data_IF_869406769477
#
_entry.id   IF_869406769477
#
_cell.length_a   1.000
_cell.length_b   1.000
_cell.length_c   1.000
_cell.angle_alpha   90.00
_cell.angle_beta   90.00
_cell.angle_gamma   90.00
#
_symmetry.space_group_name_H-M   'P 1'
#
loop_
_entity.id
_entity.type
_entity.pdbx_description
1 polymer ?
#
# COMPACT_ATOMS: atom_id res chain seq x y z
N UNK A 1 -24.12 3.32 11.06
CA UNK A 1 -25.10 4.36 10.29
C UNK A 1 -23.65 5.81 11.21
N UNK A 2 -23.63 6.41 12.14
CA UNK A 2 -23.05 7.21 12.65
C UNK A 2 -21.71 7.19 12.18
N UNK A 3 -20.94 6.13 11.91
CA UNK A 3 -19.37 6.52 11.62
C UNK A 3 -19.49 6.41 10.13
N UNK A 4 -20.58 5.84 9.08
CA UNK A 4 -20.65 6.21 7.74
C UNK A 4 -21.10 7.70 7.19
N UNK A 5 -21.86 8.23 8.12
CA UNK A 5 -22.42 9.78 7.72
C UNK A 5 -21.04 10.43 8.37
N UNK A 6 -20.92 10.50 9.63
CA UNK A 6 -19.08 10.86 10.00
C UNK A 6 -18.61 10.64 8.49
N UNK A 7 -17.73 9.66 7.84
CA UNK A 7 -16.80 9.54 6.47
C UNK A 7 -17.45 10.24 5.76
N UNK A 8 -18.22 10.10 5.03
CA UNK A 8 -19.08 10.39 3.91
C UNK A 8 -20.33 11.72 3.94
N UNK A 9 -20.72 12.12 4.99
CA UNK A 9 -21.64 13.17 4.60
C UNK A 9 -20.90 14.73 4.23
N UNK A 10 -21.39 15.76 4.14
CA UNK A 10 -21.23 16.93 4.27
C UNK A 10 -20.42 17.50 4.97
N UNK A 11 -19.44 17.91 5.15
CA UNK A 11 -18.86 18.93 5.83
C UNK A 11 -19.33 20.23 6.18
N UNK A 12 -19.71 20.79 7.56
CA UNK A 12 -20.25 22.07 7.75
C UNK A 12 -19.93 22.66 6.96
N UNK A 13 -21.25 23.51 5.86
CA UNK A 13 -21.44 24.83 5.06
C UNK A 13 -20.84 26.39 6.40
N UNK A 14 -19.37 26.18 7.12
CA UNK A 14 -19.47 27.44 7.83
C UNK A 14 -19.46 28.51 6.82
N UNK A 15 -20.58 29.37 6.15
CA UNK A 15 -21.01 30.14 5.56
C UNK A 15 -20.35 31.49 5.99
N UNK A 16 -20.14 31.77 6.77
CA UNK A 16 -19.45 32.67 7.55
C UNK A 16 -17.92 32.91 8.06
N UNK A 17 -16.86 31.61 7.54
CA UNK A 17 -15.46 30.98 7.28
C UNK A 17 -15.21 32.14 6.50
N UNK A 18 -13.72 32.34 6.10
CA UNK A 18 -12.69 32.73 4.91
C UNK A 18 -12.31 30.86 5.17
N UNK A 19 -13.18 30.09 4.35
CA UNK A 19 -12.56 28.44 3.78
C UNK A 19 -13.05 28.09 2.43
N UNK A 20 -12.17 28.00 1.29
CA UNK A 20 -11.81 27.17 0.25
C UNK A 20 -12.57 25.97 0.50
N UNK A 21 -13.22 25.50 1.17
CA UNK A 21 -13.40 23.94 1.28
C UNK A 21 -14.38 23.25 0.14
N UNK A 22 -15.07 24.83 -0.25
CA UNK A 22 -16.07 24.40 -1.58
C UNK A 22 -15.61 23.83 -2.70
N UNK A 23 -13.83 23.95 -2.77
CA UNK A 23 -13.28 23.61 -4.25
C UNK A 23 -12.67 22.16 -3.42
N UNK A 24 -12.89 21.46 -2.40
CA UNK A 24 -12.36 20.26 -2.49
C UNK A 24 -13.59 19.44 -1.70
N UNK A 25 -14.16 19.02 -2.55
CA UNK A 25 -15.04 18.08 -2.41
C UNK A 25 -15.75 18.21 -0.95
N UNK A 26 -15.66 18.94 0.07
CA UNK A 26 -16.64 19.50 1.23
C UNK A 26 -17.79 18.43 1.08
N UNK A 27 -18.75 18.35 0.53
CA UNK A 27 -20.01 18.04 -0.08
C UNK A 27 -19.88 16.27 -0.12
N UNK A 28 -18.85 15.86 -0.38
CA UNK A 28 -18.47 14.33 -0.36
C UNK A 28 -18.03 13.65 1.15
N UNK A 29 -17.57 14.25 2.24
CA UNK A 29 -16.95 13.83 3.10
C UNK A 29 -15.56 13.89 3.42
N UNK A 30 -15.43 13.72 4.83
CA UNK A 30 -14.27 14.46 5.10
C UNK A 30 -12.91 13.29 4.59
N UNK A 31 -13.34 12.24 4.50
CA UNK A 31 -11.96 11.27 3.35
C UNK A 31 -11.59 11.91 2.21
N UNK A 32 -13.06 12.33 1.60
CA UNK A 32 -12.98 12.99 -0.38
C UNK A 32 -11.98 14.15 0.34
N UNK A 33 -12.49 14.98 0.80
CA UNK A 33 -12.29 16.36 1.23
C UNK A 33 -10.67 16.26 1.49
N UNK A 34 -10.06 15.62 2.82
CA UNK A 34 -8.56 15.26 2.91
C UNK A 34 -7.98 15.28 1.79
N UNK A 35 -8.57 13.92 1.01
CA UNK A 35 -7.60 13.76 -0.21
C UNK A 35 -7.37 14.89 -1.76
N UNK A 36 -8.46 15.47 -1.67
CA UNK A 36 -8.28 16.21 -2.62
C UNK A 36 -7.62 17.34 -2.07
N UNK A 37 -8.06 18.04 -1.08
CA UNK A 37 -6.77 18.74 -0.20
C UNK A 37 -5.59 18.93 -0.37
N UNK A 38 -4.89 16.84 -0.06
CA UNK A 38 -3.95 16.81 0.01
C UNK A 38 -3.04 16.96 -1.56
N UNK A 39 -3.80 16.40 -2.32
CA UNK A 39 -3.46 16.50 -3.57
C UNK A 39 -3.20 17.75 -4.66
N UNK A 40 -3.93 18.51 -4.02
CA UNK A 40 -3.65 20.35 -4.38
C UNK A 40 -2.44 20.65 -3.74
N UNK A 41 -1.92 20.30 -2.00
CA UNK A 41 -0.77 20.71 -1.51
C UNK A 41 0.35 20.42 -1.95
N UNK A 42 0.16 19.04 -2.96
CA UNK A 42 1.37 18.67 -3.61
C UNK A 42 1.84 19.19 -4.63
N UNK A 43 0.66 20.25 -5.48
CA UNK A 43 1.04 20.64 -6.78
C UNK A 43 1.75 22.05 -6.59
N UNK A 44 2.25 22.41 -7.66
CA UNK A 44 3.00 23.80 -8.20
C UNK A 44 1.64 25.14 -7.31
N UNK A 45 0.27 24.44 -7.84
CA UNK A 45 -0.50 26.07 -7.31
C UNK A 45 -0.42 26.38 -5.42
N UNK A 46 0.04 25.31 -4.88
CA UNK A 46 -0.27 25.44 -3.37
C UNK A 46 1.06 26.22 -2.89
N UNK A 47 0.97 27.76 -2.51
CA UNK A 47 1.25 28.72 -1.80
C UNK A 47 1.76 27.94 -0.64
N UNK A 48 3.41 28.67 -0.35
CA UNK A 48 4.11 27.93 1.29
C UNK A 48 3.70 28.77 2.48
N UNK A 49 3.15 29.98 2.05
CA UNK A 49 2.35 31.16 2.97
C UNK A 49 1.15 30.72 3.20
N UNK A 50 0.73 30.88 4.45
CA UNK A 50 -0.82 30.77 4.96
C UNK A 50 -1.65 31.83 3.77
N UNK A 51 -2.85 31.18 3.38
CA UNK A 51 -3.82 31.76 2.58
C UNK A 51 -4.42 32.77 2.95
N UNK A 52 -4.68 32.78 4.23
CA UNK A 52 -5.63 34.01 5.17
C UNK A 52 -4.59 34.39 5.85
N UNK A 53 -4.50 35.62 5.80
CA UNK A 53 -3.91 36.63 6.81
C UNK A 53 -4.56 36.17 8.52
N UNK A 54 -3.92 36.07 9.23
CA UNK A 54 -3.99 35.85 10.80
C UNK A 54 -4.37 37.52 11.20
N UNK A 55 -3.40 38.55 10.75
CA UNK A 55 -3.31 39.73 11.48
C UNK A 55 -4.62 40.99 10.44
N UNK A 56 -5.77 40.24 9.56
CA UNK A 56 -6.74 40.88 8.92
C UNK A 56 -7.46 41.79 10.77
N UNK A 57 -7.45 42.76 10.35
CA UNK A 57 -7.95 43.81 11.65
C UNK A 57 -9.59 43.11 11.66
N UNK A 58 -9.72 42.67 13.40
CA UNK A 58 -11.05 42.67 13.49
C UNK A 58 -11.76 43.74 13.40
N UNK A 59 -13.27 43.83 12.83
CA UNK A 59 -14.04 44.99 12.91
C UNK A 59 -14.07 46.11 14.63
N UNK A 60 -13.79 47.24 14.57
CA UNK A 60 -13.51 47.89 15.62
C UNK A 60 -14.73 47.65 16.77
N UNK A 61 -16.45 47.21 15.81
CA UNK A 61 -17.41 47.01 16.74
C UNK A 61 -17.69 45.95 17.00
N UNK A 62 -16.56 44.68 16.99
CA UNK A 62 -16.18 43.63 17.45
C UNK A 62 -15.32 43.49 18.89
N UNK A 63 -14.36 44.60 18.81
CA UNK A 63 -13.21 44.95 19.55
C UNK A 63 -13.45 44.12 21.20
N UNK A 64 -14.92 44.69 21.66
CA UNK A 64 -14.72 44.58 23.19
C UNK A 64 -15.77 43.39 23.33
N UNK A 65 -16.21 42.94 22.44
CA UNK A 65 -17.90 41.84 22.59
C UNK A 65 -16.96 40.28 22.71
N UNK A 66 -18.11 40.09 23.53
CA UNK A 66 -17.62 38.48 23.45
C UNK A 66 -18.04 37.71 22.33
N UNK A 67 -18.53 38.72 21.58
CA UNK A 67 -18.52 38.13 19.94
C UNK A 67 -16.98 38.29 19.04
N UNK A 68 -16.55 39.23 19.46
CA UNK A 68 -15.16 39.25 19.29
C UNK A 68 -13.93 38.30 19.78
N UNK A 69 -14.11 37.83 21.09
CA UNK A 69 -13.50 36.90 21.39
C UNK A 69 -13.87 35.54 20.86
N UNK A 70 -15.12 35.21 20.15
CA UNK A 70 -15.41 33.82 19.10
C UNK A 70 -15.17 34.38 17.75
N UNK A 71 -15.27 35.57 17.64
CA UNK A 71 -14.33 35.98 15.88
C UNK A 71 -12.75 35.63 15.89
N UNK A 72 -12.02 35.65 17.29
CA UNK A 72 -10.14 35.63 16.93
C UNK A 72 -10.49 33.91 17.53
N UNK A 73 -11.13 33.47 18.43
CA UNK A 73 -10.91 31.99 18.44
C UNK A 73 -11.04 31.41 16.90
N UNK A 74 -12.01 31.70 16.14
CA UNK A 74 -12.52 31.38 15.49
C UNK A 74 -11.83 30.96 13.97
N UNK A 75 -10.96 32.64 13.89
CA UNK A 75 -10.21 32.77 13.03
C UNK A 75 -8.59 32.06 13.45
N UNK A 76 -8.08 32.05 14.52
CA UNK A 76 -7.22 30.79 14.84
C UNK A 76 -7.29 29.56 14.42
N UNK A 77 -8.46 29.35 14.18
CA UNK A 77 -8.64 27.45 14.29
C UNK A 77 -8.97 27.17 12.44
N UNK A 78 -8.70 28.59 11.83
CA UNK A 78 -9.25 28.31 10.40
C UNK A 78 -7.41 27.63 9.76
N UNK A 79 -8.49 26.39 8.94
CA UNK A 79 -6.96 26.02 8.50
C UNK A 79 -5.84 26.63 7.49
N UNK A 80 -6.57 27.41 6.37
CA UNK A 80 -6.36 28.49 5.92
C UNK A 80 -5.63 29.27 5.99
N UNK A 81 -4.67 29.66 7.44
CA UNK A 81 -4.29 30.48 8.29
C UNK A 81 -2.86 29.47 8.69
N UNK A 82 -2.61 28.27 8.19
CA UNK A 82 -1.73 27.28 8.54
C UNK A 82 -0.63 27.55 7.52
N UNK A 83 0.41 27.81 7.03
CA UNK A 83 1.46 27.70 6.30
C UNK A 83 1.72 26.12 5.86
N UNK A 84 1.72 26.52 4.54
CA UNK A 84 1.70 24.78 3.76
C UNK A 84 2.60 23.39 4.83
N UNK A 85 3.41 23.26 5.24
CA UNK A 85 3.69 22.68 6.09
C UNK A 85 3.07 22.03 7.15
N UNK A 86 3.15 23.08 7.74
CA UNK A 86 1.37 22.15 9.11
C UNK A 86 0.18 22.06 8.40
N UNK A 87 -0.39 22.70 7.14
CA UNK A 87 -1.33 22.21 6.46
C UNK A 87 -1.13 20.74 6.20
N UNK A 88 -0.28 20.53 5.53
CA UNK A 88 -0.04 18.59 4.69
C UNK A 88 0.26 18.09 6.22
N UNK A 89 1.03 18.55 7.06
CA UNK A 89 0.90 17.71 8.89
C UNK A 89 -0.39 17.15 9.48
N UNK A 90 -1.47 18.53 9.30
CA UNK A 90 -2.73 19.01 9.99
C UNK A 90 -3.24 17.82 9.07
N UNK A 91 -3.34 17.34 7.61
CA UNK A 91 -3.75 16.75 6.77
C UNK A 91 -3.39 15.28 7.06
N UNK A 92 -2.69 14.94 7.20
CA UNK A 92 -1.89 13.77 7.40
C UNK A 92 -2.30 13.12 8.78
N UNK A 93 -2.35 13.95 9.87
CA UNK A 93 -3.01 13.33 11.02
C UNK A 93 -4.54 13.04 10.94
N UNK A 94 -5.08 13.88 10.60
CA UNK A 94 -6.56 13.53 10.04
C UNK A 94 -6.15 12.03 9.27
N UNK A 95 -5.73 12.04 8.30
CA UNK A 95 -6.32 10.70 7.40
C UNK A 95 -5.14 9.43 8.05
N UNK A 96 -4.37 9.70 8.94
CA UNK A 96 -4.04 8.55 9.94
C UNK A 96 -5.65 8.30 10.70
N UNK A 97 -5.98 9.12 11.80
CA UNK A 97 -6.84 8.85 12.37
C UNK A 97 -8.20 8.41 11.86
N UNK A 98 -8.42 8.34 10.61
CA UNK A 98 -9.29 8.06 9.25
C UNK A 98 -8.73 6.39 8.98
N UNK A 99 -7.62 6.23 8.65
CA UNK A 99 -7.23 4.68 8.53
C UNK A 99 -6.99 3.52 9.68
N UNK A 100 -6.65 4.31 10.39
CA UNK A 100 -7.01 3.76 12.15
C UNK A 100 -8.58 3.20 11.91
N UNK A 101 -9.28 3.87 12.21
CA UNK A 101 -10.95 3.62 12.86
C UNK A 101 -11.17 2.21 11.12
N UNK A 102 -11.01 2.92 10.01
CA UNK A 102 -10.79 2.17 8.83
C UNK A 102 -10.57 0.26 9.28
N UNK A 103 -9.18 0.15 9.98
CA UNK A 103 -8.84 -0.58 9.56
C UNK A 103 -9.01 -1.31 10.91
N UNK A 104 -9.36 -1.06 12.18
CA UNK A 104 -10.29 -1.84 13.42
C UNK A 104 -11.66 -2.30 12.48
N UNK A 105 -12.10 -1.32 11.79
CA UNK A 105 -13.60 -1.66 11.40
C UNK A 105 -13.27 -2.57 10.63
N UNK A 106 -12.32 -2.68 9.35
CA UNK A 106 -12.07 -4.15 8.79
C UNK A 106 -11.80 -5.42 9.73
N UNK A 107 -10.73 -5.15 10.70
CA UNK A 107 -10.57 -6.01 11.72
C UNK A 107 -12.14 -6.43 12.19
N UNK A 108 -12.59 -6.02 12.92
CA UNK A 108 -13.58 -6.49 13.72
C UNK A 108 -14.48 -6.92 12.45
N UNK A 109 -14.98 -6.33 11.27
CA UNK A 109 -16.11 -7.13 10.59
C UNK A 109 -15.35 -8.58 9.78
N UNK A 110 -13.97 -8.58 9.72
CA UNK A 110 -13.79 -10.11 9.48
C UNK A 110 -13.41 -11.03 10.63
N UNK A 111 -13.58 -10.69 11.93
CA UNK A 111 -13.61 -11.60 12.87
C UNK A 111 -14.96 -12.19 12.96
N UNK A 112 -16.60 -10.97 12.33
CA UNK A 112 -17.75 -11.44 12.94
C UNK A 112 -17.53 -12.22 11.38
N UNK A 113 -17.80 -11.96 10.72
CA UNK A 113 -17.80 -13.07 9.07
C UNK A 113 -16.69 -13.97 9.00
N UNK A 114 -17.15 -15.58 8.86
CA UNK A 114 -15.73 -16.24 8.54
C UNK A 114 -16.17 -17.07 7.27
N UNK A 115 -17.37 -16.98 6.78
CA UNK A 115 -17.59 -17.33 5.34
C UNK A 115 -18.51 -16.49 4.49
N UNK A 116 -17.83 -16.69 3.27
CA UNK A 116 -18.71 -16.11 2.41
C UNK A 116 -18.11 -14.81 1.75
N UNK A 117 -17.25 -14.18 2.41
CA UNK A 117 -16.49 -13.41 2.86
C UNK A 117 -16.97 -11.74 1.41
N UNK A 118 -16.82 -12.53 0.25
CA UNK A 118 -17.38 -11.86 -1.14
C UNK A 118 -18.52 -11.44 -1.02
N UNK A 119 -19.58 -11.91 -0.69
CA UNK A 119 -20.86 -12.35 -0.56
C UNK A 119 -21.22 -11.30 0.51
N UNK A 120 -20.63 -11.02 1.78
CA UNK A 120 -21.14 -10.05 2.66
C UNK A 120 -20.53 -8.83 2.21
N UNK A 121 -19.27 -8.18 1.84
CA UNK A 121 -18.73 -7.05 1.58
C UNK A 121 -19.28 -6.79 0.18
N UNK A 122 -20.11 -7.63 -0.89
CA UNK A 122 -20.26 -6.90 -2.00
C UNK A 122 -21.88 -6.50 -1.66
N UNK A 123 -22.80 -7.44 -1.16
CA UNK A 123 -24.04 -7.21 -0.91
C UNK A 123 -24.79 -7.10 0.35
N UNK A 124 -24.55 -7.19 1.37
CA UNK A 124 -24.91 -7.41 2.89
C UNK A 124 -24.83 -6.56 4.20
N UNK A 125 -23.62 -6.53 4.25
CA UNK A 125 -22.71 -6.04 5.45
C UNK A 125 -21.08 -5.51 4.86
N UNK A 126 -21.37 -4.40 4.30
CA UNK A 126 -20.13 -3.90 4.06
C UNK A 126 -19.73 -3.15 5.14
N UNK A 127 -18.09 -3.31 5.10
CA UNK A 127 -17.21 -2.71 5.63
C UNK A 127 -17.12 -1.25 5.77
N UNK A 128 -16.80 -0.12 6.46
CA UNK A 128 -17.07 1.20 6.32
C UNK A 128 -15.75 1.61 5.03
N UNK A 129 -14.75 1.08 5.12
CA UNK A 129 -13.35 1.04 4.18
C UNK A 129 -14.26 0.61 2.62
N UNK A 130 -15.28 -0.70 2.75
CA UNK A 130 -16.10 -0.99 1.00
C UNK A 130 -17.10 0.84 0.92
N UNK A 131 -17.50 1.17 2.01
CA UNK A 131 -18.12 2.73 2.06
C UNK A 131 -17.58 3.51 1.30
N UNK A 132 -16.24 3.76 2.10
CA UNK A 132 -15.54 5.11 1.28
C UNK A 132 -15.33 4.52 -0.10
N UNK A 133 -14.91 3.50 -0.31
CA UNK A 133 -14.29 3.18 -1.90
C UNK A 133 -15.47 2.93 -2.53
N UNK A 134 -16.57 2.88 -2.63
CA UNK A 134 -17.96 2.31 -3.55
C UNK A 134 -19.18 3.12 -3.07
N UNK A 135 -19.20 3.80 -2.48
CA UNK A 135 -20.39 4.15 -1.48
C UNK A 135 -21.35 3.42 -1.37
N UNK A 136 -22.81 3.51 -1.85
CA UNK A 136 -23.38 2.45 -1.63
C UNK A 136 -23.84 1.54 -2.99
N UNK A 137 -23.12 1.65 -3.63
CA UNK A 137 -23.16 1.45 -5.02
C UNK A 137 -22.74 -0.08 -5.10
N UNK A 138 -23.45 -1.33 -4.74
CA UNK A 138 -23.27 -2.40 -5.32
C UNK A 138 -23.07 -3.27 -5.97
N UNK A 139 -23.00 -2.70 -7.35
CA UNK A 139 -23.00 -2.69 -8.99
C UNK A 139 -21.73 -2.13 -9.20
N UNK A 140 -20.77 -1.73 -8.20
CA UNK A 140 -19.82 -1.05 -8.65
C UNK A 140 -18.55 -1.21 -8.00
N UNK A 141 -18.85 -2.77 -7.05
CA UNK A 141 -18.32 -3.44 -5.46
C UNK A 141 -16.80 -4.23 -6.23
N UNK A 142 -15.67 -3.63 -6.06
CA UNK A 142 -14.80 -4.44 -6.57
C UNK A 142 -13.95 -3.71 -7.67
N UNK A 143 -14.87 -2.62 -8.18
CA UNK A 143 -14.38 -1.91 -9.69
C UNK A 143 -13.02 -0.71 -8.97
N UNK A 144 -11.89 -0.57 -9.55
CA UNK A 144 -10.97 0.21 -9.38
C UNK A 144 -11.99 1.78 -9.90
N UNK A 145 -12.22 2.66 -9.08
CA UNK A 145 -12.21 4.48 -9.42
C UNK A 145 -11.64 4.91 -9.11
N UNK A 146 -12.15 6.38 -9.70
CA UNK A 146 -11.34 7.50 -9.19
C UNK A 146 -11.00 7.52 -7.83
N UNK A 147 -11.80 7.12 -6.68
CA UNK A 147 -10.76 7.18 -5.46
C UNK A 147 -9.62 6.57 -5.21
N UNK A 148 -10.10 5.14 -5.27
CA UNK A 148 -8.88 4.30 -5.64
C UNK A 148 -7.58 4.75 -6.06
N UNK A 149 -8.07 5.07 -7.57
CA UNK A 149 -6.80 5.88 -8.48
C UNK A 149 -6.17 7.56 -7.82
N UNK A 150 -7.02 8.00 -6.99
CA UNK A 150 -6.28 9.20 -6.18
C UNK A 150 -5.70 8.86 -5.10
N UNK A 151 -5.79 7.72 -4.12
CA UNK A 151 -4.93 7.13 -3.30
C UNK A 151 -3.83 6.59 -4.29
N UNK A 152 -3.73 5.79 -4.91
CA UNK A 152 -2.48 5.29 -6.07
C UNK A 152 -1.84 6.76 -5.99
N UNK A 153 -2.35 7.75 -6.94
CA UNK A 153 -1.72 8.84 -6.65
C UNK A 153 -0.94 9.59 -6.09
N UNK A 154 -1.51 9.96 -5.00
CA UNK A 154 -1.06 10.39 -3.39
C UNK A 154 0.46 9.87 -3.15
N UNK A 155 -0.02 8.08 -3.18
CA UNK A 155 0.97 7.03 -2.45
C UNK A 155 2.31 7.58 -3.56
N UNK A 156 1.78 6.96 -5.07
CA UNK A 156 2.74 7.23 -5.16
C UNK A 156 3.56 8.66 -6.03
N UNK A 157 3.15 9.93 -5.34
CA UNK A 157 3.75 11.03 -5.26
C UNK A 157 4.53 11.42 -4.42
N UNK A 158 3.86 10.71 -3.49
CA UNK A 158 4.68 11.36 -1.43
C UNK A 158 6.06 10.62 -1.87
N UNK A 159 6.22 8.86 -2.32
CA UNK A 159 7.34 8.35 -2.80
C UNK A 159 8.74 9.13 -3.61
N UNK A 160 7.62 9.57 -4.51
CA UNK A 160 8.59 10.29 -5.71
C UNK A 160 9.01 11.88 -5.13
N UNK A 161 8.17 12.15 -4.26
CA UNK A 161 8.83 13.55 -3.57
C UNK A 161 9.38 13.12 -2.09
N UNK A 162 9.78 11.87 -1.93
CA UNK A 162 10.49 11.20 -1.13
C UNK A 162 10.44 12.35 0.20
N UNK A 163 8.67 12.39 0.65
CA UNK A 163 8.06 13.01 2.14
C UNK A 163 8.62 12.03 2.48
N UNK A 164 8.67 13.04 4.17
CA UNK A 164 8.59 12.28 5.24
C UNK A 164 8.29 11.09 5.41
N UNK A 165 9.33 9.64 6.37
CA UNK A 165 9.08 8.23 6.23
C UNK A 165 7.30 8.15 7.07
N UNK A 166 7.14 8.35 7.74
CA UNK A 166 6.19 8.61 8.77
C UNK A 166 4.43 8.95 7.69
N UNK A 167 4.78 10.23 7.13
CA UNK A 167 3.70 10.38 5.81
C UNK A 167 3.48 9.37 4.87
N UNK A 168 4.67 8.76 4.30
CA UNK A 168 4.97 7.64 3.25
C UNK A 168 3.74 6.56 4.21
N UNK A 169 4.73 6.09 5.21
CA UNK A 169 3.91 4.95 6.21
C UNK A 169 2.36 5.27 6.16
N UNK A 170 1.77 5.96 6.54
CA UNK A 170 0.13 6.83 5.93
C UNK A 170 -0.52 6.44 5.08
N UNK A 171 0.15 6.64 4.31
CA UNK A 171 -0.22 6.40 3.16
C UNK A 171 0.00 4.62 2.48
N UNK A 172 1.03 4.19 2.74
CA UNK A 172 1.37 2.74 2.78
C UNK A 172 0.22 1.58 3.18
N UNK A 173 -0.48 2.25 4.46
CA UNK A 173 -1.50 1.79 5.25
C UNK A 173 -3.02 1.97 4.70
N UNK A 174 -3.05 3.31 4.20
CA UNK A 174 -4.17 3.19 3.03
C UNK A 174 -4.03 2.27 1.87
N UNK A 175 -3.17 1.99 1.27
CA UNK A 175 -2.88 1.26 0.46
C UNK A 175 -3.01 -0.03 0.15
N UNK A 176 -2.52 -1.02 1.57
CA UNK A 176 -2.83 -1.94 2.00
C UNK A 176 -4.54 -1.88 2.31
N UNK A 177 -4.93 -1.26 3.01
CA UNK A 177 -6.16 -1.85 3.98
C UNK A 177 -6.92 -1.40 2.19
N UNK A 178 -6.95 -0.40 1.46
CA UNK A 178 -7.71 -1.11 0.12
C UNK A 178 -7.18 -2.46 -0.48
N UNK A 179 -5.92 -2.75 -0.54
CA UNK A 179 -5.33 -4.18 -1.17
C UNK A 179 -6.30 -4.88 -0.32
N UNK A 180 -6.13 -5.09 0.69
CA UNK A 180 -6.81 -6.29 1.41
C UNK A 180 -8.55 -6.19 1.26
N UNK A 181 -9.12 -5.30 1.02
CA UNK A 181 -10.31 -4.80 0.51
C UNK A 181 -10.63 -5.24 -0.14
N UNK A 182 -10.03 -5.16 -1.40
CA UNK A 182 -9.88 -5.90 -2.58
C UNK A 182 -9.96 -7.34 -2.94
N UNK A 183 -9.07 -7.99 -1.78
CA UNK A 183 -8.55 -9.32 -1.44
C UNK A 183 -9.73 -9.99 -0.96
N UNK A 184 -10.66 -9.20 0.25
CA UNK A 184 -11.39 -9.90 0.56
C UNK A 184 -12.98 -9.79 -0.36
N UNK A 185 -13.10 -8.95 -1.84
CA UNK A 185 -14.13 -9.48 -2.49
C UNK A 185 -13.43 -10.69 -3.75
N UNK A 186 -12.88 -11.00 -3.56
CA UNK A 186 -12.29 -12.42 -4.18
C UNK A 186 -13.10 -13.57 -3.60
N UNK A 187 -13.70 -14.65 -4.69
CA UNK A 187 -13.73 -15.72 -4.22
C UNK A 187 -12.79 -16.57 -3.09
N UNK A 188 -13.51 -17.14 -1.72
CA UNK A 188 -12.68 -18.38 -1.34
C UNK A 188 -11.04 -17.41 -0.87
N UNK A 189 -11.31 -16.47 -0.34
CA UNK A 189 -10.58 -15.38 -0.07
C UNK A 189 -9.62 -15.61 1.69
N UNK A 190 -10.73 -16.60 2.45
CA UNK A 190 -10.32 -17.05 3.18
C UNK A 190 -10.31 -18.31 3.47
N UNK A 191 -9.32 -18.99 2.70
CA UNK A 191 -9.19 -20.71 2.11
C UNK A 191 -7.61 -21.14 1.56
N UNK A 192 -7.61 -20.28 0.57
CA UNK A 192 -6.42 -20.54 -0.40
C UNK A 192 -5.58 -18.69 -0.10
N UNK A 193 -4.68 -18.78 0.37
CA UNK A 193 -3.86 -17.70 -0.22
C UNK A 193 -2.37 -17.87 -0.26
N UNK A 194 -1.83 -16.46 -1.79
CA UNK A 194 -3.03 -15.61 -2.20
C UNK A 194 -3.69 -16.05 -3.07
N UNK A 195 -5.18 -16.16 -2.92
CA UNK A 195 -5.86 -16.27 -3.89
C UNK A 195 -6.18 -15.62 -4.76
N UNK A 196 -5.83 -15.03 -6.11
CA UNK A 196 -6.07 -13.93 -6.83
C UNK A 196 -6.83 -14.33 -7.74
N UNK A 197 -8.21 -13.31 -8.09
CA UNK A 197 -8.61 -13.29 -8.81
C UNK A 197 -8.58 -12.02 -10.27
N UNK A 198 -10.14 -11.56 -10.53
CA UNK A 198 -10.40 -10.63 -11.32
C UNK A 198 -10.22 -9.48 -10.56
N UNK A 199 -10.30 -9.08 -9.54
CA UNK A 199 -10.46 -7.91 -8.40
C UNK A 199 -9.01 -7.46 -8.73
N UNK A 200 -8.15 -7.96 -7.89
CA UNK A 200 -6.95 -8.08 -7.53
C UNK A 200 -5.84 -7.64 -8.81
N UNK A 201 -6.61 -8.66 -10.22
CA UNK A 201 -5.76 -8.35 -11.43
C UNK A 201 -5.93 -6.94 -12.19
N UNK A 202 -7.05 -6.58 -11.68
CA UNK A 202 -7.60 -5.68 -12.43
C UNK A 202 -7.19 -4.29 -11.87
N UNK A 203 -7.44 -4.63 -10.16
CA UNK A 203 -6.49 -3.66 -9.05
C UNK A 203 -4.83 -3.61 -9.33
N UNK A 204 -4.22 -4.37 -9.41
CA UNK A 204 -2.95 -4.32 -10.14
C UNK A 204 -2.42 -3.61 -11.19
N UNK A 205 -3.29 -3.80 -12.36
CA UNK A 205 -3.15 -2.89 -13.88
C UNK A 205 -3.76 -1.94 -13.63
N UNK A 206 -4.76 -1.30 -12.77
CA UNK A 206 -5.12 0.32 -13.04
C UNK A 206 -3.38 0.91 -11.89
N UNK A 207 -3.32 0.25 -11.17
CA UNK A 207 -2.05 1.06 -10.45
C UNK A 207 -0.95 0.92 -11.17
N UNK A 208 -0.76 -0.17 -11.97
CA UNK A 208 0.35 0.10 -12.99
C UNK A 208 0.65 1.30 -13.88
N UNK A 209 -0.56 1.32 -14.34
CA UNK A 209 -0.79 2.40 -15.17
C UNK A 209 -0.39 3.79 -14.68
N UNK A 210 -0.06 4.09 -13.29
CA UNK A 210 -0.08 5.14 -12.68
C UNK A 210 1.42 5.28 -12.36
N UNK A 211 1.66 4.19 -12.49
CA UNK A 211 3.30 4.38 -12.20
C UNK A 211 4.11 4.12 -13.25
N UNK A 212 3.41 3.81 -14.73
CA UNK A 212 4.25 3.23 -15.41
C UNK A 212 4.98 4.79 -16.48
N UNK A 213 4.55 5.78 -16.12
CA UNK A 213 5.23 7.13 -16.44
C UNK A 213 6.51 7.58 -15.40
N UNK A 214 6.41 6.96 -14.54
CA UNK A 214 7.37 7.47 -13.52
C UNK A 214 8.91 7.15 -13.78
N UNK A 215 10.04 8.10 -13.42
CA UNK A 215 11.25 7.35 -13.56
C UNK A 215 11.63 6.12 -13.10
N UNK A 216 12.60 5.04 -13.62
CA UNK A 216 12.22 4.18 -12.63
C UNK A 216 13.06 3.69 -11.58
N UNK A 217 13.83 4.80 -11.00
CA UNK A 217 13.95 4.49 -9.67
C UNK A 217 13.00 4.81 -8.76
N UNK A 218 12.19 5.82 -9.09
CA UNK A 218 10.68 5.94 -8.60
C UNK A 218 10.06 5.02 -8.40
N UNK A 219 9.87 4.23 -9.57
CA UNK A 219 9.04 2.82 -9.29
C UNK A 219 9.48 1.82 -8.56
N UNK A 220 11.10 1.77 -8.61
CA UNK A 220 11.49 0.58 -7.49
C UNK A 220 11.09 1.06 -6.66
N UNK A 221 11.52 2.37 -5.30
CA UNK A 221 10.89 2.48 -4.24
C UNK A 221 9.56 2.49 -4.23
N UNK A 222 8.66 2.82 -4.93
CA UNK A 222 7.13 2.61 -4.98
C UNK A 222 7.16 0.67 -4.60
N UNK A 223 7.71 -0.28 -5.35
CA UNK A 223 7.66 -1.52 -5.24
C UNK A 223 8.04 -1.96 -3.91
N UNK A 224 8.97 -1.21 -3.72
CA UNK A 224 9.59 -1.84 -2.25
C UNK A 224 8.94 -1.20 -0.65
N UNK A 225 7.62 -0.66 -1.38
CA UNK A 225 6.73 -0.21 0.19
C UNK A 225 5.56 -0.99 -0.56
N UNK A 226 5.10 -1.45 -1.63
CA UNK A 226 4.05 -2.21 -1.24
C UNK A 226 4.06 -3.51 -0.28
N UNK A 227 2.76 -3.19 0.10
CA UNK A 227 2.50 -4.76 1.03
C UNK A 227 0.73 -4.89 0.93
N UNK A 228 0.20 -5.63 0.93
CA UNK A 228 1.27 -7.39 1.15
C UNK A 228 1.45 -7.55 -0.30
N UNK A 229 2.61 -8.33 -0.07
CA UNK A 229 3.58 -8.84 -1.30
C UNK A 229 2.83 -9.45 -2.36
N UNK A 230 1.79 -10.21 -1.94
CA UNK A 230 1.11 -10.99 -3.31
C UNK A 230 0.88 -9.63 -4.07
N UNK A 231 0.12 -8.44 -3.39
CA UNK A 231 0.45 -7.02 -4.72
C UNK A 231 1.31 -6.42 -5.36
N UNK A 232 2.20 -6.66 -4.41
CA UNK A 232 3.85 -6.30 -4.77
C UNK A 232 4.10 -6.76 -6.38
N UNK A 233 3.93 -8.75 -5.88
CA UNK A 233 3.88 -9.38 -7.19
C UNK A 233 3.47 -9.32 -8.51
N UNK A 234 2.30 -8.94 -8.05
CA UNK A 234 0.99 -8.51 -9.12
C UNK A 234 1.42 -7.33 -10.08
N UNK A 235 1.95 -6.25 -9.60
CA UNK A 235 2.28 -5.08 -10.10
C UNK A 235 3.79 -4.78 -10.91
N UNK A 236 4.21 -6.16 -9.86
CA UNK A 236 5.89 -5.83 -10.49
C UNK A 236 5.92 -6.81 -11.89
N UNK A 237 4.98 -7.85 -11.95
CA UNK A 237 4.95 -9.05 -12.87
C UNK A 237 4.25 -7.97 -13.91
N UNK A 238 3.01 -6.93 -13.61
CA UNK A 238 2.66 -6.22 -15.20
C UNK A 238 4.04 -5.56 -15.83
N UNK A 239 4.84 -4.79 -14.79
CA UNK A 239 5.85 -3.88 -15.07
C UNK A 239 6.63 -4.48 -16.04
N UNK A 240 7.30 -6.16 -15.33
CA UNK A 240 8.49 -6.58 -16.23
C UNK A 240 7.15 -7.18 -17.87
N UNK A 241 6.24 -7.15 -17.78
CA UNK A 241 5.86 -7.92 -18.76
C UNK A 241 5.48 -6.81 -19.83
N UNK A 242 5.37 -5.64 -19.34
CA UNK A 242 5.30 -4.32 -20.20
C UNK A 242 7.02 -3.90 -20.68
N UNK A 243 7.94 -3.91 -20.24
CA UNK A 243 9.50 -4.01 -19.90
C UNK A 243 10.11 -4.85 -21.09
N UNK A 244 9.63 -6.37 -20.74
CA UNK A 244 10.26 -7.41 -21.71
C UNK A 244 9.38 -7.90 -22.56
N UNK A 245 8.19 -6.80 -22.41
CA UNK A 245 7.22 -7.35 -23.78
C UNK A 245 6.82 -8.83 -24.24
N UNK A 246 6.41 -9.62 -22.49
CA UNK A 246 6.00 -10.64 -22.66
C UNK A 246 4.72 -11.08 -22.32
N UNK A 247 4.21 -12.51 -22.79
CA UNK A 247 2.99 -12.33 -22.30
C UNK A 247 2.93 -13.35 -20.54
N UNK A 248 3.66 -13.93 -20.65
CA UNK A 248 4.13 -14.90 -19.02
C UNK A 248 3.66 -14.37 -18.20
N UNK A 249 2.94 -15.33 -17.26
CA UNK A 249 2.02 -14.37 -15.76
C UNK A 249 3.14 -14.64 -14.56
N UNK A 250 3.95 -15.70 -14.91
CA UNK A 250 4.63 -16.38 -13.74
C UNK A 250 6.23 -15.96 -14.13
N UNK A 251 6.04 -15.18 -12.82
CA UNK A 251 7.56 -14.44 -12.35
C UNK A 251 8.75 -15.22 -12.66
N UNK A 252 8.79 -16.43 -12.24
CA UNK A 252 9.91 -17.35 -12.44
C UNK A 252 10.17 -17.55 -13.67
N UNK A 253 9.40 -18.03 -14.52
CA UNK A 253 9.19 -18.09 -16.33
C UNK A 253 9.70 -17.08 -16.89
N UNK A 254 9.14 -15.75 -16.42
CA UNK A 254 9.46 -14.66 -16.50
C UNK A 254 11.19 -14.95 -16.81
N UNK A 255 11.97 -14.70 -15.49
CA UNK A 255 13.11 -14.70 -15.40
C UNK A 255 13.65 -15.82 -15.91
N UNK A 256 13.76 -17.19 -16.36
CA UNK A 256 13.97 -18.44 -16.84
C UNK A 256 13.94 -17.87 -18.83
N UNK A 257 13.18 -17.07 -19.45
CA UNK A 257 13.28 -16.20 -20.70
C UNK A 257 14.22 -15.53 -20.81
N UNK A 258 14.23 -14.63 -19.61
CA UNK A 258 14.76 -13.15 -19.23
C UNK A 258 16.44 -13.94 -19.41
N UNK A 259 17.19 -15.07 -19.10
CA UNK A 259 18.18 -15.96 -18.90
C UNK A 259 18.20 -16.45 -20.13
N UNK A 260 17.60 -17.50 -20.36
CA UNK A 260 17.74 -18.12 -21.86
C UNK A 260 18.02 -17.63 -23.12
N UNK A 261 17.01 -16.14 -23.34
CA UNK A 261 16.91 -15.69 -24.25
C UNK A 261 18.00 -14.74 -24.32
N UNK A 262 19.09 -13.81 -23.24
CA UNK A 262 19.80 -13.25 -22.90
C UNK A 262 19.38 -12.03 -23.66
N UNK A 263 17.99 -11.54 -23.27
CA UNK A 263 17.21 -10.48 -23.09
C UNK A 263 18.23 -9.24 -22.59
N UNK A 264 18.55 -9.28 -21.45
CA UNK A 264 19.68 -8.27 -20.81
C UNK A 264 20.68 -7.91 -22.36
N UNK A 265 20.59 -8.30 -22.88
CA UNK A 265 22.00 -7.44 -24.02
C UNK A 265 21.43 -6.33 -25.17
N UNK A 266 19.81 -6.48 -24.38
CA UNK A 266 19.19 -5.15 -25.56
C UNK A 266 19.36 -3.99 -24.40
N UNK A 267 19.83 -3.75 -23.44
CA UNK A 267 19.34 -2.42 -22.51
C UNK A 267 20.70 -2.25 -22.10
N UNK A 268 20.92 -1.28 -21.49
CA UNK A 268 22.21 -0.22 -21.33
C UNK A 268 22.60 -0.57 -20.39
N UNK A 269 23.44 -0.75 -20.36
CA UNK A 269 24.94 -0.95 -18.65
C UNK A 269 24.72 0.18 -17.79
N UNK A 270 24.29 0.39 -16.60
CA UNK A 270 24.35 1.00 -15.64
C UNK A 270 25.38 1.32 -14.66
N UNK A 271 25.88 2.09 -14.17
CA UNK A 271 27.04 2.58 -12.96
C UNK A 271 26.29 2.26 -11.91
N UNK A 272 24.94 2.33 -11.66
CA UNK A 272 24.54 2.18 -10.45
C UNK A 272 24.74 1.15 -9.52
N UNK A 273 25.09 0.85 -8.36
CA UNK A 273 24.54 -0.09 -7.84
C UNK A 273 23.59 -0.79 -7.18
N UNK A 274 23.37 -1.76 -7.41
CA UNK A 274 22.03 -2.48 -7.01
C UNK A 274 21.75 -2.21 -5.41
N UNK A 275 21.01 -1.12 -5.10
CA UNK A 275 21.03 -1.02 -3.26
C UNK A 275 19.53 -2.03 -2.71
N UNK A 276 19.81 -2.81 -2.27
CA UNK A 276 18.12 -3.56 -2.33
C UNK A 276 18.06 -3.23 -0.60
N UNK A 277 17.59 -2.79 -0.58
CA UNK A 277 16.53 -2.32 0.87
C UNK A 277 16.47 -3.31 1.41
N UNK A 278 16.86 -3.29 2.91
CA UNK A 278 16.64 -4.26 3.81
C UNK A 278 15.03 -4.09 4.31
N UNK A 279 14.37 -5.69 3.91
CA UNK A 279 12.93 -5.54 4.04
C UNK A 279 12.25 -5.01 5.99
N UNK A 280 11.88 -3.97 5.27
CA UNK A 280 11.24 -3.00 6.43
C UNK A 280 9.73 -3.71 7.15
N UNK A 281 9.62 -4.69 6.67
CA UNK A 281 9.05 -5.66 7.57
C UNK A 281 9.36 -6.38 8.26
N UNK A 282 8.95 -5.62 9.58
CA UNK A 282 8.91 -5.55 10.82
C UNK A 282 7.74 -7.35 10.99
N UNK A 283 8.55 -8.82 10.71
CA UNK A 283 7.74 -9.73 11.01
C UNK A 283 6.86 -9.15 12.56
N UNK A 284 5.83 -9.02 12.67
CA UNK A 284 5.42 -8.94 13.92
C UNK A 284 5.80 -9.90 14.90
N UNK A 285 6.80 -9.69 16.07
CA UNK A 285 7.36 -10.73 16.61
C UNK A 285 5.72 -11.48 17.87
N UNK A 286 5.79 -12.78 17.71
CA UNK A 286 5.15 -13.60 18.25
C UNK A 286 5.33 -13.64 19.89
N UNK A 287 4.13 -12.49 19.92
CA UNK A 287 4.57 -11.92 21.50
C UNK A 287 3.86 -13.39 22.38
N UNK A 288 4.95 -13.48 23.06
CA UNK A 288 4.02 -14.65 23.87
C UNK A 288 3.72 -13.64 25.18
N UNK A 289 2.56 -13.84 25.51
CA UNK A 289 1.67 -12.58 26.38
C UNK A 289 1.58 -11.15 25.69
N UNK A 290 0.20 -11.33 25.02
CA UNK A 290 -0.12 -10.11 24.35
C UNK A 290 -0.47 -8.90 25.53
N UNK A 291 -0.89 -9.56 26.87
CA UNK A 291 -1.32 -8.21 27.61
C UNK A 291 -0.25 -7.51 28.11
N UNK A 292 1.05 -8.52 28.82
CA UNK A 292 1.85 -7.69 29.45
C UNK A 292 2.72 -6.97 28.11
N UNK A 293 3.03 -7.22 26.84
CA UNK A 293 3.04 -6.20 25.48
C UNK A 293 2.33 -4.96 25.26
N UNK A 294 1.39 -4.95 25.48
CA UNK A 294 -0.06 -3.97 25.48
C UNK A 294 0.45 -3.17 26.81
N UNK A 295 0.92 -3.25 27.59
CA UNK A 295 1.13 -2.94 28.56
C UNK A 295 2.68 -1.95 29.02
N UNK A 296 3.54 -2.92 28.08
CA UNK A 296 4.96 -2.00 27.84
C UNK A 296 4.89 -1.06 26.77
N UNK A 297 3.79 -1.33 25.59
CA UNK A 297 3.72 0.01 24.49
C UNK A 297 3.12 1.30 25.62
N UNK A 298 1.95 1.10 26.44
CA UNK A 298 0.93 1.97 26.51
C UNK A 298 2.35 3.04 27.67
N UNK A 299 3.32 2.51 27.95
CA UNK A 299 4.03 2.83 28.72
C UNK A 299 5.93 3.53 27.87
N UNK A 300 5.59 3.44 26.71
CA UNK A 300 6.85 4.27 26.53
C UNK A 300 6.82 5.79 26.37
N UNK A 301 8.04 6.33 27.12
CA UNK A 301 8.16 7.84 26.86
C UNK A 301 7.87 8.03 25.05
N UNK A 302 6.82 9.00 24.75
CA UNK A 302 7.16 9.89 23.55
C UNK A 302 8.40 10.72 23.69
N UNK A 303 9.31 10.30 22.94
CA UNK A 303 10.31 11.39 22.25
C UNK A 303 9.69 11.92 21.09
N UNK A 304 9.49 13.01 21.80
CA UNK A 304 9.71 14.93 21.02
C UNK A 304 10.82 15.00 20.20
N UNK A 305 10.82 13.74 19.00
CA UNK A 305 11.58 14.32 18.12
C UNK A 305 11.73 16.22 17.85
N UNK A 306 13.41 16.07 17.66
CA UNK A 306 13.75 17.68 17.91
C UNK A 306 12.67 18.39 16.21
N UNK A 307 12.42 19.49 15.93
CA UNK A 307 11.62 19.65 14.70
C UNK A 307 12.87 19.71 14.12
N UNK A 308 13.24 19.19 12.81
CA UNK A 308 13.69 19.29 11.85
C UNK A 308 12.95 19.93 10.68
N UNK A 309 13.60 21.32 10.20
CA UNK A 309 12.94 21.95 9.35
C UNK A 309 12.37 20.87 8.43
N UNK A 310 11.25 20.46 8.10
CA UNK A 310 10.85 19.16 6.88
C UNK A 310 10.69 20.26 5.72
N UNK A 311 11.18 20.20 4.86
CA UNK A 311 10.81 20.65 3.74
C UNK A 311 10.17 19.77 2.83
N UNK A 312 8.86 20.61 2.23
CA UNK A 312 7.61 19.62 1.42
C UNK A 312 7.70 19.79 -0.11
N UNK A 313 8.40 18.93 -1.04
CA UNK A 313 8.98 19.62 -2.44
C UNK A 313 7.21 19.12 -3.29
N UNK A 314 7.27 20.11 -4.19
CA UNK A 314 5.94 20.00 -5.29
C UNK A 314 6.51 19.57 -6.01
N UNK A 315 5.11 18.84 -6.87
CA UNK A 315 5.58 17.68 -7.52
C UNK A 315 5.44 18.52 -9.14
N UNK A 316 6.30 18.01 -9.94
CA UNK A 316 6.68 19.17 -10.76
C UNK A 316 6.35 17.87 -12.55
N UNK A 317 5.48 18.14 -13.38
CA UNK A 317 4.88 17.11 -14.41
C UNK A 317 6.43 17.17 -15.13
N UNK A 318 7.43 17.61 -15.19
CA UNK A 318 8.33 17.49 -15.86
C UNK A 318 9.21 16.34 -15.16
N UNK A 319 9.40 15.97 -13.82
CA UNK A 319 9.89 15.21 -12.80
C UNK A 319 9.56 13.92 -13.19
N UNK A 320 8.14 13.64 -13.36
CA UNK A 320 7.44 12.43 -14.15
C UNK A 320 7.99 11.91 -15.16
N UNK A 321 8.91 11.85 -15.99
CA UNK A 321 8.74 11.49 -17.14
C UNK A 321 9.59 10.31 -17.16
N UNK A 322 9.66 9.19 -17.46
CA UNK A 322 10.48 7.83 -17.34
C UNK A 322 11.62 8.13 -18.07
N UNK A 323 12.99 7.66 -17.49
CA UNK A 323 14.00 7.13 -18.25
C UNK A 323 14.35 6.55 -19.13
N UNK A 324 15.40 6.21 -19.97
CA UNK A 324 15.51 4.79 -20.33
C UNK A 324 15.96 3.39 -19.34
N UNK A 325 15.22 2.92 -19.46
CA UNK A 325 15.20 1.51 -18.52
C UNK A 325 16.58 0.46 -18.97
N UNK A 326 17.38 0.49 -17.94
CA UNK A 326 18.87 0.19 -17.93
C UNK A 326 18.65 -1.23 -17.18
N UNK A 327 19.97 -2.17 -17.52
CA UNK A 327 19.82 -3.41 -17.29
C UNK A 327 19.61 -3.76 -15.76
N UNK A 328 20.14 -2.54 -14.69
CA UNK A 328 20.01 -3.03 -13.16
C UNK A 328 18.93 -2.25 -12.55
N UNK A 329 18.08 -1.75 -13.33
CA UNK A 329 16.70 -1.51 -13.09
C UNK A 329 15.51 -3.00 -13.55
N UNK A 330 15.50 -3.92 -14.51
CA UNK A 330 15.32 -4.75 -14.74
C UNK A 330 16.01 -5.88 -14.02
N UNK A 331 17.04 -6.20 -13.18
CA UNK A 331 17.43 -7.16 -12.45
C UNK A 331 16.87 -7.09 -11.05
N UNK A 332 17.13 -5.69 -10.69
CA UNK A 332 16.68 -5.18 -9.24
C UNK A 332 14.50 -5.42 -9.26
N UNK A 333 14.18 -5.06 -10.75
CA UNK A 333 13.02 -5.28 -10.19
C UNK A 333 12.03 -6.76 -10.80
N UNK A 334 13.20 -7.94 -11.26
CA UNK A 334 13.05 -9.05 -10.98
C UNK A 334 12.92 -9.86 -9.92
N UNK A 335 14.31 -8.87 -9.13
CA UNK A 335 14.66 -8.98 -7.37
C UNK A 335 13.37 -9.04 -6.50
N UNK A 336 13.15 -7.93 -6.97
CA UNK A 336 12.03 -7.51 -5.97
C UNK A 336 10.71 -8.75 -6.28
N UNK A 337 10.41 -8.66 -7.27
CA UNK A 337 8.93 -9.61 -7.62
C UNK A 337 9.60 -10.40 -7.43
N UNK A 338 10.23 -11.32 -7.26
CA UNK A 338 10.45 -12.75 -7.27
C UNK A 338 10.34 -12.98 -5.54
N UNK A 339 11.51 -12.21 -4.51
CA UNK A 339 10.90 -11.96 -3.71
C UNK A 339 9.84 -11.84 -2.86
N UNK A 340 8.87 -10.65 -3.40
CA UNK A 340 7.19 -10.73 -3.38
C UNK A 340 6.53 -12.00 -3.66
N UNK A 341 6.91 -12.56 -4.57
CA UNK A 341 6.37 -13.97 -5.24
C UNK A 341 6.20 -15.07 -4.08
N UNK A 342 7.53 -14.90 -3.69
CA UNK A 342 8.40 -16.11 -2.47
C UNK A 342 7.50 -15.90 -1.66
N UNK A 343 7.68 -15.18 -0.56
CA UNK A 343 6.56 -14.54 0.61
C UNK A 343 5.64 -14.48 0.76
N UNK A 344 4.80 -14.14 -0.33
CA UNK A 344 3.24 -14.43 -1.17
C UNK A 344 2.77 -15.56 -0.73
N UNK A 345 3.69 -16.38 -1.39
CA UNK A 345 3.48 -18.10 -1.54
C UNK A 345 3.77 -18.60 -0.25
N UNK A 346 4.40 -18.20 0.76
CA UNK A 346 5.18 -18.13 1.98
C UNK A 346 5.90 -20.33 1.84
N UNK A 347 6.50 -20.02 0.44
CA UNK A 347 6.91 -21.02 0.27
C UNK A 347 7.77 -21.85 1.11
N UNK A 348 9.06 -20.82 1.61
CA UNK A 348 9.75 -21.19 2.91
C UNK A 348 9.25 -21.88 4.17
N UNK A 349 7.90 -21.32 4.60
CA UNK A 349 7.41 -22.14 5.58
C UNK A 349 6.73 -23.25 5.52
N UNK A 350 6.01 -23.19 4.10
CA UNK A 350 5.53 -24.40 3.82
C UNK A 350 6.42 -25.73 3.29
N UNK A 351 7.85 -25.44 2.82
CA UNK A 351 8.57 -26.33 3.00
C UNK A 351 9.42 -26.81 4.22
N UNK A 352 9.37 -25.86 5.29
CA UNK A 352 10.12 -26.14 6.83
C UNK A 352 9.11 -26.64 7.74
N UNK A 353 7.58 -26.37 7.36
CA UNK A 353 6.45 -27.28 7.73
C UNK A 353 6.42 -28.82 7.07
N UNK A 354 6.59 -29.12 5.81
CA UNK A 354 6.72 -30.66 5.19
C UNK A 354 7.53 -31.16 5.83
N UNK A 355 9.01 -30.24 5.64
CA UNK A 355 10.07 -31.20 6.47
C UNK A 355 9.92 -31.63 8.10
N UNK A 356 9.16 -30.96 8.74
CA UNK A 356 9.18 -31.10 10.38
C UNK A 356 7.84 -32.34 9.95
N UNK A 357 6.89 -32.25 9.01
CA UNK A 357 6.40 -33.61 8.88
C UNK A 357 6.78 -34.62 8.80
N UNK A 358 7.71 -35.15 7.57
CA UNK A 358 7.98 -36.03 7.16
C UNK A 358 9.65 -36.13 8.14
N UNK A 359 9.96 -35.79 9.26
CA UNK A 359 10.70 -36.14 10.21
C UNK A 359 9.74 -36.59 11.23
N UNK A 360 8.81 -36.00 11.82
CA UNK A 360 7.42 -36.87 12.56
C UNK A 360 7.29 -37.30 12.28
N UNK A 361 6.77 -38.49 10.97
CA UNK A 361 6.75 -39.27 10.17
C UNK A 361 7.45 -40.05 10.24
N UNK A 362 8.76 -40.24 9.82
CA UNK A 362 10.02 -40.97 9.85
C UNK A 362 10.29 -40.97 11.58
N UNK A 363 9.91 -40.31 12.52
CA UNK A 363 10.29 -40.76 14.11
C UNK A 363 9.22 -41.09 14.60
N UNK A 364 8.14 -42.03 13.60
CA UNK A 364 7.11 -42.99 14.23
C UNK A 364 5.65 -41.90 14.77
N UNK A 365 6.23 -40.64 15.27
CA UNK A 365 4.89 -39.77 15.83
C UNK A 365 3.77 -39.96 15.21
N UNK A 366 2.36 -40.43 15.68
CA UNK A 366 1.69 -40.16 15.31
C UNK A 366 0.86 -38.58 15.44
N UNK A 367 0.82 -37.77 14.26
CA UNK A 367 0.41 -36.59 14.82
C UNK A 367 -0.84 -36.79 14.60
N UNK A 368 -1.24 -36.35 16.40
CA UNK A 368 -2.23 -36.33 17.28
C UNK A 368 -2.81 -35.17 16.77
N UNK A 369 -3.97 -34.90 16.40
CA UNK A 369 -4.66 -34.06 15.66
C UNK A 369 -5.10 -32.99 17.35
N UNK A 370 -4.47 -32.21 17.50
CA UNK A 370 -4.24 -31.68 17.85
C UNK A 370 -4.32 -29.83 17.05
N UNK A 371 -5.23 -30.19 15.97
CA UNK A 371 -6.22 -29.01 15.01
C UNK A 371 -6.91 -28.52 15.78
N UNK A 372 -7.22 -26.85 16.39
CA UNK A 372 -8.41 -26.54 17.05
C UNK A 372 -9.36 -26.11 15.84
N UNK A 373 -10.01 -27.17 16.72
CA UNK A 373 -11.38 -27.73 16.05
C UNK A 373 -12.48 -26.18 15.40
N UNK A 374 -11.90 -25.32 15.34
CA UNK A 374 -12.22 -23.80 15.03
C UNK A 374 -11.37 -23.43 13.58
N UNK A 375 -10.66 -24.01 13.11
CA UNK A 375 -9.74 -23.66 11.94
C UNK A 375 -10.32 -24.01 10.37
N UNK A 376 -11.41 -23.03 9.97
CA UNK A 376 -12.34 -22.79 9.03
C UNK A 376 -11.34 -22.75 7.90
N UNK A 377 -9.82 -22.74 7.40
CA UNK A 377 -8.99 -22.99 6.41
C UNK A 377 -9.26 -24.27 5.64
N UNK A 378 -9.85 -24.51 4.55
CA UNK A 378 -9.46 -25.64 3.64
C UNK A 378 -8.33 -25.16 2.61
N UNK A 379 -7.67 -26.18 1.69
CA UNK A 379 -6.31 -25.81 1.02
C UNK A 379 -7.53 -26.90 -0.09
N UNK A 380 -7.68 -25.99 -1.43
CA UNK A 380 -8.24 -26.55 -2.64
C UNK A 380 -7.00 -27.29 -3.66
N UNK A 381 -7.27 -28.42 -4.29
CA UNK A 381 -6.42 -29.36 -5.23
C UNK A 381 -5.75 -28.43 -5.97
N UNK A 382 -6.76 -27.20 -6.72
CA UNK A 382 -5.79 -25.91 -6.94
C UNK A 382 -4.93 -25.48 -6.44
N UNK A 383 -4.63 -25.24 -5.29
CA UNK A 383 -3.63 -24.78 -4.49
C UNK A 383 -2.62 -25.38 -4.64
N UNK A 384 -3.06 -26.89 -4.19
CA UNK A 384 -1.79 -27.66 -4.56
C UNK A 384 -0.88 -27.88 -5.41
N UNK A 385 -2.48 -27.95 -6.55
CA UNK A 385 -1.44 -28.09 -8.32
C UNK A 385 -0.40 -26.59 -8.48
N UNK A 386 -0.94 -25.64 -8.09
CA UNK A 386 0.00 -24.64 -7.87
C UNK A 386 1.33 -24.50 -7.49
N UNK A 387 1.41 -24.87 -5.89
CA UNK A 387 2.75 -25.12 -5.41
C UNK A 387 3.78 -26.25 -6.03
N UNK A 388 3.20 -27.22 -6.48
CA UNK A 388 3.50 -28.08 -7.48
C UNK A 388 4.26 -27.59 -9.04
N UNK A 389 3.85 -26.79 -9.04
CA UNK A 389 4.23 -25.97 -10.64
C UNK A 389 5.30 -25.04 -9.68
N UNK A 390 4.80 -24.25 -9.01
CA UNK A 390 6.38 -23.45 -8.15
C UNK A 390 8.12 -24.26 -8.29
N UNK A 391 7.38 -25.29 -7.24
CA UNK A 391 8.99 -25.79 -6.86
C UNK A 391 9.22 -26.86 -8.64
N UNK A 392 8.74 -26.85 -9.46
CA UNK A 392 9.01 -27.46 -10.62
C UNK A 392 9.64 -26.49 -11.61
N UNK A 393 9.42 -25.05 -11.37
CA UNK A 393 10.22 -24.03 -12.20
C UNK A 393 11.04 -23.46 -11.09
N UNK A 394 10.97 -23.42 -10.10
CA UNK A 394 12.16 -22.92 -8.99
C UNK A 394 13.35 -24.09 -9.33
N UNK A 395 13.27 -25.36 -9.51
CA UNK A 395 14.29 -26.35 -10.30
C UNK A 395 14.61 -26.06 -11.27
N UNK A 396 14.45 -25.39 -12.53
CA UNK A 396 14.53 -25.24 -13.54
C UNK A 396 15.17 -24.16 -13.53
N UNK A 397 14.81 -22.87 -12.67
CA UNK A 397 15.35 -21.96 -12.61
C UNK A 397 17.00 -21.87 -12.05
N UNK A 398 16.99 -22.79 -10.70
CA UNK A 398 18.17 -23.03 -10.28
C UNK A 398 19.35 -23.34 -11.43
N UNK A 399 18.79 -24.99 -12.49
CA UNK A 399 19.19 -25.08 -13.13
C UNK A 399 19.77 -24.58 -14.15
N UNK A 400 19.23 -23.50 -14.82
CA UNK A 400 19.53 -21.98 -15.98
C UNK A 400 20.75 -21.20 -15.04
N UNK A 401 20.16 -20.87 -13.68
CA UNK A 401 21.30 -20.09 -13.43
C UNK A 401 22.53 -20.47 -12.70
N UNK A 402 22.32 -21.89 -12.62
CA UNK A 402 24.23 -22.96 -12.81
C UNK A 402 24.78 -22.61 -14.16
N UNK A 403 24.04 -22.58 -15.00
CA UNK A 403 24.74 -22.90 -16.67
C UNK A 403 24.70 -21.28 -17.32
N UNK A 404 24.45 -20.28 -16.11
CA UNK A 404 24.89 -18.79 -17.01
C UNK A 404 25.90 -18.77 -16.62
N UNK A 405 27.16 -18.22 -17.90
CA UNK A 405 28.26 -17.49 -17.22
C UNK A 405 28.08 -16.11 -16.58
N UNK A 406 28.42 -16.11 -14.84
CA UNK A 406 28.13 -15.18 -13.98
C UNK A 406 28.90 -14.15 -14.32
N UNK A 407 30.14 -14.36 -15.15
CA UNK A 407 30.90 -13.32 -15.33
C UNK A 407 30.08 -12.28 -16.50
N UNK A 408 29.40 -12.67 -17.05
CA UNK A 408 28.44 -11.73 -17.98
C UNK A 408 27.39 -10.96 -17.53
N UNK A 409 26.93 -10.94 -16.20
CA UNK A 409 26.07 -10.43 -15.75
C UNK A 409 25.92 -10.24 -14.36
N UNK A 410 27.59 -9.29 -13.96
CA UNK A 410 27.64 -9.83 -12.04
C UNK A 410 26.59 -9.48 -11.21
N UNK A 411 25.23 -8.46 -11.72
CA UNK A 411 24.06 -8.15 -11.03
C UNK A 411 23.32 -9.23 -10.90
N UNK A 412 23.83 -10.61 -11.55
CA UNK A 412 22.56 -12.08 -11.48
C UNK A 412 23.73 -12.34 -9.08
N UNK A 413 24.38 -11.88 -8.56
CA UNK A 413 24.36 -12.38 -7.41
C UNK A 413 24.12 -12.43 -6.56
N UNK A 414 22.79 -10.99 -6.46
CA UNK A 414 21.76 -10.78 -5.62
C UNK A 414 21.24 -12.25 -5.86
N UNK A 415 20.64 -12.96 -6.22
CA UNK A 415 19.55 -14.18 -6.55
C UNK A 415 20.27 -15.48 -5.95
N UNK A 416 21.14 -14.99 -5.09
CA UNK A 416 22.03 -16.24 -4.66
C UNK A 416 21.29 -16.41 -3.27
N UNK A 417 20.81 -15.63 -2.34
CA UNK A 417 20.09 -15.78 -1.23
C UNK A 417 18.56 -15.47 -1.06
N UNK A 418 18.26 -15.72 -2.39
CA UNK A 418 16.96 -16.60 -2.81
C UNK A 418 16.95 -17.96 -2.82
#
# INVERSE_FOLDING_TARGET
NLYKDFLTSPLDKKEKTYSNRTQFGYDKGIVKYCMDRLEFELSLESTDEPIVDKDQEMPEELTQSVKGLYWKKEKFEIFEVLERPDRIQRLMAVLESLIELLQYDLGIWHSRYKSNLSSHVMRSHRPLMATVLWSNNVLYTGVVNNICRQIFRLFAHLIHLQYPQEHISIMSTWLTVIIQTFYICENNSNSDYPNVGKYCAAFAKEFYKVIAEMPGETVIRIMEKIYPTFMQHLIGVCHLQSILSTNESNIIKIFIKFLKEKQWKLFPDSQSEIQISKSTIIRPKKVKNFMKYLEKISTLPEDFDEYCEVVYPKLDPETLVSDNVDRNHIVHMLYITIDAYLDAYSIQSVQDTLDDLNDQVQRGIKTTSQFPENTSYSVTEYFIKQYRSIYQNLTELIDVLNTVNRKQIPQIEIFENI
#
